data_IF_987483875786
#
_entry.id   IF_987483875786
#
_cell.length_a   1.000
_cell.length_b   1.000
_cell.length_c   1.000
_cell.angle_alpha   90.00
_cell.angle_beta   90.00
_cell.angle_gamma   90.00
#
_symmetry.space_group_name_H-M   'P 1'
#
loop_
_entity.id
_entity.type
_entity.pdbx_description
1 polymer ?
#
# COMPACT_ATOMS: atom_id res chain seq x y z
N UNK A 1 -29.33 -2.77 39.35
CA UNK A 1 -28.06 -2.69 38.54
C UNK A 1 -27.39 -1.01 38.25
N UNK A 2 -27.08 -0.83 39.05
CA UNK A 2 -26.61 0.60 39.34
C UNK A 2 -25.85 0.65 38.27
N UNK A 3 -26.92 2.20 38.04
CA UNK A 3 -26.15 3.29 37.35
C UNK A 3 -24.64 3.71 37.25
N UNK A 4 -23.74 3.98 36.36
CA UNK A 4 -22.22 4.18 36.53
C UNK A 4 -21.97 5.80 36.90
N UNK A 5 -21.71 6.41 38.49
CA UNK A 5 -21.90 7.71 38.42
C UNK A 5 -20.34 8.58 37.36
N UNK A 6 -20.90 9.60 36.78
CA UNK A 6 -20.12 10.28 35.78
C UNK A 6 -19.39 11.26 36.22
N UNK A 7 -18.29 11.07 36.58
CA UNK A 7 -17.56 12.66 37.01
C UNK A 7 -17.55 13.59 36.31
N UNK A 8 -17.34 15.23 36.77
CA UNK A 8 -17.92 16.43 36.10
C UNK A 8 -16.65 16.82 35.42
N UNK A 9 -16.32 16.48 33.93
CA UNK A 9 -15.62 16.55 33.14
C UNK A 9 -15.44 15.73 32.07
N UNK A 10 -16.16 14.98 31.91
CA UNK A 10 -16.40 14.04 31.10
C UNK A 10 -17.29 14.44 29.65
N UNK A 11 -16.57 14.93 28.42
CA UNK A 11 -16.88 15.02 27.23
C UNK A 11 -18.12 13.71 26.79
N UNK A 12 -19.51 13.83 26.86
CA UNK A 12 -20.24 12.94 26.08
C UNK A 12 -19.95 12.58 24.61
N UNK A 13 -19.93 11.32 24.64
CA UNK A 13 -19.44 10.50 22.89
C UNK A 13 -20.55 11.30 22.19
N UNK A 14 -20.32 11.39 21.25
CA UNK A 14 -21.00 12.23 20.19
C UNK A 14 -21.50 10.84 19.45
N UNK A 15 -23.27 10.59 20.14
CA UNK A 15 -23.94 9.15 19.21
C UNK A 15 -23.80 9.42 17.85
N UNK A 16 -23.17 8.33 16.95
CA UNK A 16 -23.48 8.62 15.69
C UNK A 16 -25.10 8.65 15.16
N UNK A 17 -25.70 9.24 14.42
CA UNK A 17 -27.33 9.43 13.93
C UNK A 17 -26.85 8.26 12.72
N UNK A 18 -27.83 7.24 12.96
CA UNK A 18 -27.83 6.49 11.95
C UNK A 18 -28.90 6.98 11.04
N UNK A 19 -28.50 7.55 9.70
CA UNK A 19 -29.32 7.44 8.55
C UNK A 19 -30.37 6.81 7.94
N UNK A 20 -31.51 6.60 7.90
CA UNK A 20 -32.38 5.42 7.63
C UNK A 20 -32.43 5.89 5.73
N UNK A 21 -32.04 4.91 4.89
CA UNK A 21 -32.27 4.84 3.70
C UNK A 21 -33.89 5.34 2.95
N UNK A 22 -33.88 6.19 2.44
CA UNK A 22 -35.30 5.83 1.32
C UNK A 22 -34.99 6.22 -0.15
N UNK A 23 -35.03 5.15 -0.51
CA UNK A 23 -35.70 4.59 -1.96
C UNK A 23 -35.69 5.87 -2.83
N UNK A 24 -35.28 6.19 -4.01
CA UNK A 24 -35.71 7.27 -4.89
C UNK A 24 -34.72 6.90 -6.25
N UNK A 25 -35.41 6.77 -7.23
CA UNK A 25 -33.63 6.30 -8.14
C UNK A 25 -33.42 7.40 -9.20
N UNK A 26 -32.63 6.99 -10.12
CA UNK A 26 -31.81 7.48 -10.97
C UNK A 26 -31.08 9.12 -11.12
N UNK A 27 -29.61 9.21 -10.60
CA UNK A 27 -28.50 9.47 -11.76
C UNK A 27 -27.24 9.61 -11.52
N UNK A 28 -26.44 8.55 -11.14
CA UNK A 28 -25.41 8.10 -11.25
C UNK A 28 -24.36 8.64 -11.60
N UNK A 29 -23.82 10.00 -11.93
CA UNK A 29 -22.55 10.61 -12.24
C UNK A 29 -22.27 11.31 -11.44
N UNK A 30 -21.57 11.30 -9.75
CA UNK A 30 -21.43 12.07 -9.51
C UNK A 30 -19.71 10.99 -8.66
N UNK A 31 -18.74 11.92 -9.92
CA UNK A 31 -17.27 11.42 -9.32
C UNK A 31 -17.29 11.80 -7.31
N UNK A 32 -17.46 11.39 -6.91
CA UNK A 32 -16.79 11.64 -5.63
C UNK A 32 -15.51 11.61 -5.54
N UNK A 33 -15.38 13.07 -4.98
CA UNK A 33 -13.81 13.25 -4.54
C UNK A 33 -13.52 12.90 -3.57
N UNK A 34 -12.64 12.05 -3.41
CA UNK A 34 -12.15 10.90 -2.30
C UNK A 34 -11.57 11.82 -1.67
N UNK A 35 -11.70 12.26 -0.53
CA UNK A 35 -10.85 12.70 0.38
C UNK A 35 -9.44 12.30 0.08
N UNK A 36 -8.15 12.86 0.41
CA UNK A 36 -6.98 12.45 0.41
C UNK A 36 -6.50 11.69 1.49
N UNK A 37 -7.10 11.72 3.34
CA UNK A 37 -7.70 11.42 3.87
C UNK A 37 -8.29 9.70 3.59
N UNK A 38 -8.59 9.04 2.71
CA UNK A 38 -9.33 7.99 2.93
C UNK A 38 -9.01 7.35 1.79
N UNK A 39 -8.14 7.07 1.32
CA UNK A 39 -6.93 6.83 -0.05
C UNK A 39 -6.32 5.98 0.62
N UNK A 40 -7.35 4.38 0.51
CA UNK A 40 -6.87 3.40 0.71
C UNK A 40 -6.12 2.27 -0.17
N UNK A 41 -5.71 3.18 -1.24
CA UNK A 41 -5.05 2.60 -2.60
C UNK A 41 -3.02 2.40 -2.27
N UNK A 42 -3.08 0.91 -2.78
CA UNK A 42 -1.63 0.37 -2.36
C UNK A 42 -0.91 0.61 -3.52
N UNK A 43 0.32 1.60 -3.31
CA UNK A 43 1.38 1.56 -4.68
C UNK A 43 2.67 1.37 -4.20
N UNK A 44 3.67 0.85 -4.94
CA UNK A 44 5.37 0.75 -5.50
C UNK A 44 6.07 1.93 -4.74
N UNK A 45 6.94 1.66 -3.36
CA UNK A 45 7.67 2.65 -3.20
C UNK A 45 9.04 3.28 -4.39
N UNK A 46 8.74 4.43 -4.44
CA UNK A 46 10.32 4.45 -5.92
C UNK A 46 11.84 4.12 -5.45
N UNK A 47 12.15 4.18 -3.86
CA UNK A 47 13.45 4.92 -3.60
C UNK A 47 13.22 3.43 -2.08
N UNK A 48 14.23 3.18 -1.59
CA UNK A 48 14.28 2.18 -0.34
C UNK A 48 13.61 3.12 0.84
N UNK A 49 14.31 4.53 1.33
CA UNK A 49 14.39 5.11 1.77
C UNK A 49 12.42 5.81 2.20
N UNK A 50 11.66 5.52 1.38
CA UNK A 50 10.24 6.21 1.23
C UNK A 50 9.44 4.73 1.85
N UNK A 51 9.80 4.00 2.40
CA UNK A 51 8.86 3.15 2.41
C UNK A 51 8.30 2.98 4.12
N UNK A 52 7.07 3.90 4.61
CA UNK A 52 6.92 4.08 5.81
C UNK A 52 5.19 3.65 5.73
N UNK A 53 4.88 3.13 6.94
CA UNK A 53 3.35 2.83 7.43
C UNK A 53 2.85 1.35 6.65
N UNK A 54 1.61 1.11 6.48
CA UNK A 54 1.43 -0.30 5.75
C UNK A 54 1.57 -0.41 4.89
N UNK A 55 1.99 -1.80 4.77
CA UNK A 55 3.16 -2.32 3.66
C UNK A 55 2.97 -4.19 3.41
N UNK A 56 2.77 -4.20 2.36
CA UNK A 56 2.65 -5.82 2.21
C UNK A 56 4.15 -6.16 1.38
N UNK A 57 4.71 -7.58 1.73
CA UNK A 57 5.71 -8.05 0.87
C UNK A 57 5.37 -9.02 0.30
N UNK A 58 5.13 -8.78 -1.09
CA UNK A 58 5.16 -10.10 -2.33
C UNK A 58 6.06 -10.54 -2.42
N UNK A 59 5.87 -11.95 -2.66
CA UNK A 59 7.34 -13.30 -2.86
C UNK A 59 7.38 -13.58 -4.24
N UNK A 60 8.48 -14.05 -4.65
CA UNK A 60 8.40 -14.28 -5.73
C UNK A 60 8.21 -15.89 -6.58
N UNK A 61 6.58 -16.39 -5.78
CA UNK A 61 6.31 -17.56 -5.73
C UNK A 61 5.60 -17.65 -7.07
N UNK A 62 5.17 -19.01 -7.64
CA UNK A 62 4.24 -19.35 -8.16
C UNK A 62 3.24 -20.46 -7.57
N UNK A 63 2.23 -19.98 -7.42
CA UNK A 63 1.04 -18.61 -7.46
C UNK A 63 1.69 -17.32 -6.37
N UNK A 64 1.50 -16.41 -6.81
CA UNK A 64 1.97 -15.63 -6.22
C UNK A 64 1.37 -15.67 -4.57
N UNK A 65 2.25 -15.46 -3.41
CA UNK A 65 2.35 -15.26 -2.34
C UNK A 65 3.07 -13.98 -1.40
N UNK A 66 2.21 -13.84 -0.51
CA UNK A 66 2.98 -12.37 -0.25
C UNK A 66 3.31 -13.35 1.52
N UNK A 67 4.36 -12.25 2.26
CA UNK A 67 4.88 -12.18 4.05
C UNK A 67 3.51 -12.37 4.91
N UNK A 68 3.03 -13.18 5.72
CA UNK A 68 2.04 -13.26 6.28
C UNK A 68 2.71 -13.84 8.22
N UNK A 69 1.94 -13.14 8.66
CA UNK A 69 2.39 -13.66 10.27
C UNK A 69 0.84 -13.84 11.44
N UNK A 70 1.10 -15.59 12.00
CA UNK A 70 0.02 -15.88 12.34
C UNK A 70 0.10 -14.98 14.23
N UNK A 71 -0.91 -15.28 14.72
CA UNK A 71 -0.58 -14.35 15.89
C UNK A 71 0.32 -14.89 16.79
N UNK A 72 1.03 -16.28 17.22
CA UNK A 72 2.05 -16.80 17.76
C UNK A 72 3.07 -16.19 17.20
N UNK A 73 3.36 -15.06 16.23
CA UNK A 73 4.28 -14.73 15.30
C UNK A 73 4.82 -15.93 14.44
N UNK A 74 4.50 -16.77 13.94
CA UNK A 74 5.19 -18.40 12.99
C UNK A 74 4.94 -17.22 11.88
N UNK A 75 6.04 -16.78 10.73
CA UNK A 75 5.84 -16.68 9.74
C UNK A 75 5.29 -17.60 8.45
N UNK A 76 4.44 -16.79 7.57
CA UNK A 76 4.00 -18.31 6.53
C UNK A 76 3.59 -17.45 5.33
N UNK A 77 3.78 -17.65 4.04
CA UNK A 77 3.77 -17.52 2.66
C UNK A 77 1.98 -17.90 2.75
N UNK A 78 0.94 -16.57 2.87
CA UNK A 78 -0.05 -16.59 2.74
C UNK A 78 -0.66 -16.35 0.83
N UNK A 79 -1.53 -17.16 0.24
CA UNK A 79 -1.42 -16.58 -1.40
C UNK A 79 -2.45 -15.70 -1.15
N UNK A 80 -1.64 -15.18 -2.44
CA UNK A 80 -2.75 -13.61 -2.63
C UNK A 80 -3.65 -13.09 -3.43
N UNK A 81 -4.64 -12.90 -3.39
CA UNK A 81 -5.91 -13.35 -4.27
C UNK A 81 -6.60 -12.15 -5.03
N UNK A 82 -6.41 -10.94 -4.43
CA UNK A 82 -6.55 -9.73 -4.87
C UNK A 82 -5.43 -9.05 -5.57
N UNK A 83 -5.18 -9.37 -6.86
CA UNK A 83 -4.74 -9.01 -8.18
C UNK A 83 -5.15 -8.58 -9.32
N UNK A 84 -4.85 -7.94 -10.08
CA UNK A 84 -5.57 -7.58 -11.57
C UNK A 84 -4.10 -8.39 -12.24
N UNK A 85 -5.13 -9.45 -13.15
CA UNK A 85 -4.89 -9.84 -14.33
C UNK A 85 -3.30 -11.05 -13.90
N UNK A 86 -3.34 -11.19 -12.58
CA UNK A 86 -2.20 -11.80 -11.80
C UNK A 86 -0.66 -11.07 -11.88
N UNK A 87 -0.91 -9.82 -12.31
CA UNK A 87 0.61 -9.36 -11.58
C UNK A 87 0.64 -8.88 -10.09
N UNK A 88 2.13 -9.35 -9.63
CA UNK A 88 2.44 -9.33 -8.47
C UNK A 88 2.32 -7.71 -8.19
N UNK A 89 2.42 -6.42 -8.84
CA UNK A 89 2.58 -5.30 -8.61
C UNK A 89 1.18 -4.10 -8.60
N UNK A 90 0.01 -5.11 -8.83
CA UNK A 90 -0.91 -4.41 -8.53
C UNK A 90 -1.88 -5.16 -6.99
N UNK A 91 -1.11 -6.17 -6.74
CA UNK A 91 -1.52 -7.07 -5.38
C UNK A 91 -1.77 -5.99 -4.45
N UNK A 92 -3.22 -6.40 -3.74
CA UNK A 92 -3.36 -5.70 -2.43
C UNK A 92 -3.73 -6.81 -1.31
N UNK A 93 -3.63 -6.44 0.29
CA UNK A 93 -4.10 -7.79 1.01
C UNK A 93 -5.48 -7.94 0.97
N UNK A 94 -5.72 -9.31 1.13
CA UNK A 94 -7.34 -9.56 1.59
C UNK A 94 -7.18 -9.52 2.86
N UNK A 95 -6.06 -10.09 3.71
CA UNK A 95 -5.87 -10.12 5.48
C UNK A 95 -5.32 -9.26 5.78
N UNK A 96 -5.74 -9.14 7.14
CA UNK A 96 -5.04 -8.32 8.19
C UNK A 96 -3.13 -8.91 8.84
N UNK A 97 -3.60 -10.44 8.38
CA UNK A 97 -1.96 -11.33 9.00
C UNK A 97 -0.97 -10.77 7.54
N UNK A 98 -1.42 -10.27 6.61
CA UNK A 98 -0.66 -10.20 5.45
C UNK A 98 -0.35 -8.64 5.61
N UNK A 99 -0.75 -7.53 6.17
CA UNK A 99 -0.14 -6.25 6.15
C UNK A 99 0.91 -6.11 7.60
N UNK A 100 1.54 -5.67 7.13
CA UNK A 100 2.97 -5.27 8.03
C UNK A 100 3.23 -3.73 8.21
N UNK A 101 3.73 -3.34 9.32
CA UNK A 101 3.53 -1.47 9.50
C UNK A 101 5.27 -1.86 9.37
N UNK A 102 5.93 -0.90 8.44
CA UNK A 102 7.46 -0.65 7.99
C UNK A 102 7.62 0.87 8.53
N UNK A 103 8.51 0.92 9.04
CA UNK A 103 9.38 1.88 10.37
C UNK A 103 10.76 1.99 10.29
N UNK A 104 11.12 2.82 9.67
CA UNK A 104 12.40 3.36 9.90
C UNK A 104 12.84 4.22 11.07
N UNK A 105 13.84 3.93 12.16
CA UNK A 105 14.86 4.91 12.77
C UNK A 105 15.32 5.93 13.11
N UNK A 106 15.31 6.97 13.88
CA UNK A 106 15.51 8.00 13.39
C UNK A 106 17.12 8.02 13.53
N UNK A 107 18.19 8.31 12.65
CA UNK A 107 19.34 8.10 13.08
C UNK A 107 20.53 6.76 12.33
N UNK A 108 19.39 5.72 12.14
CA UNK A 108 20.58 5.16 11.47
C UNK A 108 20.08 5.38 9.79
N UNK A 109 20.68 4.20 8.88
CA UNK A 109 21.15 4.44 7.36
C UNK A 109 19.54 4.30 7.33
N UNK A 110 19.25 5.13 5.93
CA UNK A 110 17.79 5.51 5.22
C UNK A 110 17.58 4.09 4.64
N UNK A 111 18.27 3.10 4.52
CA UNK A 111 18.14 1.83 4.11
C UNK A 111 17.36 0.98 5.25
N UNK A 112 17.63 1.23 6.44
CA UNK A 112 17.13 0.25 7.17
C UNK A 112 16.01 0.48 7.94
N UNK A 113 15.21 -1.04 7.72
CA UNK A 113 13.76 -0.86 7.93
C UNK A 113 13.37 -1.95 9.25
N UNK A 114 12.16 -1.77 10.15
CA UNK A 114 11.91 -2.71 11.16
C UNK A 114 9.70 -3.08 10.15
N UNK A 115 10.04 -4.29 10.57
CA UNK A 115 8.50 -4.10 10.09
C UNK A 115 7.89 -4.89 11.26
N UNK A 116 6.40 -3.89 11.53
CA UNK A 116 5.53 -4.60 12.50
C UNK A 116 4.53 -5.23 11.88
N UNK A 117 4.38 -6.73 12.45
CA UNK A 117 2.41 -7.24 12.29
C UNK A 117 1.75 -7.02 13.07
N UNK A 118 0.76 -6.97 12.72
CA UNK A 118 -0.33 -6.68 13.43
C UNK A 118 -0.65 -7.08 14.64
N UNK A 119 -0.56 -8.42 14.73
CA UNK A 119 -0.29 -8.76 16.86
C UNK A 119 0.74 -7.87 17.13
N UNK A 120 1.25 -6.96 16.58
CA UNK A 120 2.63 -6.23 17.78
C UNK A 120 3.88 -6.67 17.33
N UNK A 121 3.85 -8.22 17.17
CA UNK A 121 5.73 -8.75 16.95
C UNK A 121 6.41 -7.75 15.98
N UNK A 122 7.45 -8.03 15.93
CA UNK A 122 8.56 -7.68 14.76
C UNK A 122 8.69 -8.66 14.13
N UNK A 123 9.03 -8.53 12.58
CA UNK A 123 9.46 -9.15 11.87
C UNK A 123 11.04 -9.81 12.20
N UNK A 124 11.82 -10.88 12.42
CA UNK A 124 12.93 -10.82 12.70
C UNK A 124 13.61 -12.38 11.81
N UNK A 125 14.44 -11.84 11.94
CA UNK A 125 15.69 -13.27 10.99
C UNK A 125 16.81 -13.69 12.30
N UNK A 126 17.24 -15.09 12.23
CA UNK A 126 17.95 -15.51 13.27
C UNK A 126 19.41 -15.58 12.07
N UNK A 127 21.03 -15.92 12.98
CA UNK A 127 21.74 -16.06 12.36
C UNK A 127 21.47 -17.08 11.59
N UNK A 128 20.03 -18.40 11.52
CA UNK A 128 20.18 -19.64 10.82
C UNK A 128 19.28 -19.53 9.64
N UNK A 129 18.81 -18.32 9.53
CA UNK A 129 17.96 -17.84 8.09
C UNK A 129 16.80 -18.21 8.77
N UNK A 130 16.16 -18.27 10.11
CA UNK A 130 14.76 -18.92 10.24
C UNK A 130 14.13 -17.40 10.60
N UNK A 131 13.00 -17.25 9.67
CA UNK A 131 12.08 -16.19 9.99
C UNK A 131 11.30 -16.36 11.34
N UNK A 132 10.79 -15.31 11.90
CA UNK A 132 9.99 -15.63 13.19
C UNK A 132 9.29 -13.48 13.45
N UNK A 133 8.42 -13.52 13.87
CA UNK A 133 7.46 -12.77 14.50
C UNK A 133 7.27 -12.56 15.97
N UNK A 134 7.83 -13.09 17.08
CA UNK A 134 7.53 -13.25 18.01
C UNK A 134 8.02 -12.40 19.19
N UNK A 135 8.83 -11.06 19.10
CA UNK A 135 9.34 -10.02 20.07
C UNK A 135 8.93 -8.70 19.77
N UNK A 136 8.53 -8.42 20.38
CA UNK A 136 7.76 -6.85 20.90
C UNK A 136 8.86 -5.71 20.69
N UNK A 137 10.18 -6.23 20.54
CA UNK A 137 11.00 -5.08 20.93
C UNK A 137 12.28 -5.56 19.61
N UNK A 138 12.58 -3.91 18.90
CA UNK A 138 13.00 -3.62 17.49
C UNK A 138 14.33 -3.93 18.23
N UNK A 139 15.47 -5.25 18.17
CA UNK A 139 16.88 -5.36 18.02
C UNK A 139 17.93 -5.71 16.67
N UNK A 140 18.72 -6.33 16.85
CA UNK A 140 19.43 -6.56 15.50
C UNK A 140 18.80 -7.58 14.63
N UNK A 141 17.85 -8.55 15.25
CA UNK A 141 17.70 -9.51 14.16
C UNK A 141 16.44 -9.30 13.98
N UNK A 142 15.63 -7.71 13.96
CA UNK A 142 14.47 -7.24 13.74
C UNK A 142 14.56 -6.01 12.87
N UNK A 143 16.23 -5.84 12.42
CA UNK A 143 16.16 -4.45 11.33
C UNK A 143 16.65 -5.35 9.88
N UNK A 144 16.38 -4.70 9.25
CA UNK A 144 16.63 -5.26 7.43
C UNK A 144 16.87 -4.31 7.04
N UNK A 145 18.06 -4.52 5.86
CA UNK A 145 18.31 -2.88 5.04
C UNK A 145 17.78 -3.62 3.60
N UNK A 146 16.98 -2.35 3.21
CA UNK A 146 16.73 -2.87 1.75
C UNK A 146 17.57 -2.11 0.74
N UNK A 147 17.44 -3.33 -0.17
CA UNK A 147 18.58 -2.91 -1.76
C UNK A 147 17.27 -2.97 -2.88
N UNK A 148 17.82 -1.91 -3.68
CA UNK A 148 17.08 -1.87 -4.62
C UNK A 148 17.08 -2.51 -5.96
N UNK A 149 16.55 -3.28 -6.73
CA UNK A 149 16.79 -4.01 -7.91
C UNK A 149 16.46 -3.91 -9.17
N UNK A 150 16.98 -3.46 -10.36
CA UNK A 150 16.37 -3.19 -11.16
C UNK A 150 16.88 -4.69 -12.38
N UNK A 151 15.78 -5.13 -13.14
CA UNK A 151 16.00 -6.13 -14.02
C UNK A 151 16.53 -5.43 -15.18
N UNK A 152 16.74 -5.96 -16.07
CA UNK A 152 17.31 -5.45 -17.42
C UNK A 152 15.89 -5.38 -18.31
N UNK A 153 14.55 -5.53 -17.84
CA UNK A 153 13.45 -4.89 -18.52
C UNK A 153 12.95 -4.13 -17.97
N UNK A 154 13.69 -3.11 -17.48
CA UNK A 154 13.14 -1.83 -16.48
C UNK A 154 12.40 -2.33 -15.64
N UNK A 155 12.45 -3.52 -15.25
CA UNK A 155 11.59 -3.80 -13.56
C UNK A 155 12.35 -3.66 -12.42
N UNK A 156 11.31 -2.57 -11.39
CA UNK A 156 12.12 -2.64 -10.50
C UNK A 156 11.65 -3.66 -9.33
N UNK A 157 13.02 -4.25 -8.86
CA UNK A 157 12.46 -5.16 -7.26
C UNK A 157 13.51 -4.37 -6.15
N UNK A 158 12.61 -5.56 -4.81
CA UNK A 158 13.57 -5.27 -3.45
C UNK A 158 14.36 -6.06 -3.21
N UNK A 159 15.37 -6.42 -2.60
CA UNK A 159 15.70 -7.29 -1.89
C UNK A 159 15.73 -6.90 -0.16
N UNK A 160 15.23 -8.02 0.55
CA UNK A 160 15.52 -7.53 2.29
C UNK A 160 16.48 -8.47 2.77
N UNK A 161 17.76 -7.45 3.00
CA UNK A 161 19.32 -7.98 3.42
C UNK A 161 18.42 -8.65 5.04
N UNK A 162 19.02 -9.48 5.54
CA UNK A 162 18.70 -9.92 7.03
C UNK A 162 19.90 -9.48 8.33
N UNK A 163 19.60 -9.64 9.01
CA UNK A 163 20.85 -9.40 10.05
C UNK A 163 21.49 -10.76 9.90
N UNK A 164 21.72 -11.37 9.46
CA UNK A 164 22.59 -13.09 9.41
C UNK A 164 23.18 -12.31 8.50
N UNK A 165 23.69 -11.22 8.14
CA UNK A 165 24.47 -11.07 7.11
C UNK A 165 24.96 -10.43 7.91
N UNK A 166 26.70 -10.37 8.24
CA UNK A 166 27.78 -9.87 8.40
C UNK A 166 28.11 -8.29 8.03
N UNK A 167 28.09 -7.41 9.10
CA UNK A 167 28.27 -5.89 8.73
C UNK A 167 29.10 -5.59 7.59
N UNK A 168 29.85 -6.51 7.55
CA UNK A 168 31.63 -6.30 7.02
C UNK A 168 31.52 -6.89 5.77
N UNK A 169 30.18 -7.90 5.27
CA UNK A 169 30.03 -8.87 4.54
C UNK A 169 30.79 -7.97 2.76
N UNK A 170 31.33 -9.04 2.24
CA UNK A 170 31.34 -8.30 0.65
C UNK A 170 29.83 -8.91 0.24
N UNK A 171 29.20 -8.39 -1.11
CA UNK A 171 28.05 -7.95 -1.77
C UNK A 171 27.90 -9.38 -1.80
N UNK A 172 28.56 -10.31 -2.55
CA UNK A 172 28.85 -11.74 -2.60
C UNK A 172 28.11 -12.49 -0.95
N UNK A 173 28.41 -12.33 0.17
CA UNK A 173 28.27 -12.85 1.02
C UNK A 173 26.85 -12.50 1.85
N UNK A 174 26.30 -11.10 1.66
CA UNK A 174 24.84 -11.26 1.71
C UNK A 174 24.10 -11.90 1.53
N UNK A 175 22.90 -11.71 2.74
CA UNK A 175 21.70 -13.08 3.07
C UNK A 175 20.79 -11.91 3.07
N UNK A 176 20.04 -12.61 2.24
CA UNK A 176 18.52 -12.38 1.93
C UNK A 176 17.33 -12.91 2.25
N UNK A 177 16.28 -12.18 2.63
CA UNK A 177 14.66 -13.31 2.48
C UNK A 177 14.76 -14.12 1.30
N UNK A 178 14.63 -15.11 0.99
CA UNK A 178 14.13 -16.07 0.47
C UNK A 178 12.60 -16.97 0.57
N UNK A 179 12.06 -16.94 -0.73
CA UNK A 179 10.84 -17.71 -0.92
C UNK A 179 11.01 -18.80 -1.97
N UNK A 180 11.44 -19.96 -1.47
CA UNK A 180 11.33 -21.08 -2.56
C UNK A 180 10.04 -21.81 -2.37
N UNK A 181 9.30 -22.09 -4.02
CA UNK A 181 8.54 -23.17 -3.77
C UNK A 181 9.11 -24.61 -4.07
N UNK A 182 8.73 -24.97 -3.06
CA UNK A 182 8.66 -26.58 -2.81
C UNK A 182 7.74 -27.07 -3.83
N UNK A 183 7.79 -27.51 -5.10
CA UNK A 183 7.27 -28.53 -5.77
C UNK A 183 7.76 -29.63 -6.12
N UNK A 184 7.39 -30.56 -4.93
CA UNK A 184 7.83 -31.83 -4.28
C UNK A 184 8.13 -32.18 -5.80
N UNK A 185 9.85 -32.50 -6.09
CA UNK A 185 10.26 -33.28 -6.78
C UNK A 185 10.59 -34.88 -6.33
N UNK A 186 8.83 -35.27 -6.96
CA UNK A 186 8.72 -36.71 -7.02
C UNK A 186 8.83 -36.76 -8.63
N UNK A 187 10.09 -36.90 -9.33
CA UNK A 187 10.06 -37.13 -10.68
C UNK A 187 10.11 -38.71 -10.32
N UNK A 188 9.77 -39.79 -11.12
CA UNK A 188 10.04 -40.79 -10.97
C UNK A 188 9.18 -42.10 -10.47
N UNK A 189 8.15 -42.00 -10.68
CA UNK A 189 7.54 -43.58 -11.09
C UNK A 189 5.74 -42.91 -11.07
N UNK A 190 5.41 -42.71 -12.29
CA UNK A 190 4.07 -42.33 -13.20
C UNK A 190 3.61 -44.13 -13.17
N UNK A 191 2.73 -44.61 -12.71
CA UNK A 191 2.58 -45.85 -12.82
C UNK A 191 0.67 -45.39 -12.68
N UNK A 192 0.38 -45.28 -14.35
CA UNK A 192 -0.97 -44.69 -14.89
C UNK A 192 -2.22 -45.93 -13.93
N UNK A 193 -3.13 -44.99 -13.11
CA UNK A 193 -4.48 -45.52 -13.50
C UNK A 193 -5.47 -44.02 -13.02
N UNK A 194 -5.82 -44.40 -14.47
CA UNK A 194 -7.12 -43.30 -14.26
C UNK A 194 -8.26 -44.06 -13.77
N UNK A 195 -8.88 -43.40 -13.44
CA UNK A 195 -10.68 -42.78 -12.96
C UNK A 195 -11.14 -42.58 -12.35
N UNK A 196 -12.35 -41.32 -13.14
CA UNK A 196 -13.18 -40.50 -12.52
C UNK A 196 -13.40 -39.51 -12.33
N UNK A 197 -14.14 -38.71 -12.46
CA UNK A 197 -14.79 -37.15 -12.93
C UNK A 197 -15.80 -36.98 -11.50
N UNK A 198 -15.36 -36.13 -10.07
CA UNK A 198 -16.42 -35.15 -9.85
C UNK A 198 -15.56 -34.14 -9.22
N UNK A 199 -16.27 -32.91 -9.25
CA UNK A 199 -16.61 -31.63 -9.23
C UNK A 199 -15.88 -30.92 -7.87
N UNK A 200 -14.78 -30.74 -7.63
CA UNK A 200 -14.66 -30.16 -6.26
C UNK A 200 -13.14 -29.43 -6.61
N UNK A 201 -13.01 -28.03 -6.64
CA UNK A 201 -11.68 -27.23 -7.12
C UNK A 201 -10.91 -27.51 -5.88
N UNK A 202 -9.84 -28.51 -5.35
CA UNK A 202 -9.28 -28.89 -4.63
C UNK A 202 -7.39 -27.79 -4.61
N UNK A 203 -8.01 -26.75 -3.99
CA UNK A 203 -6.63 -26.13 -4.48
C UNK A 203 -5.15 -26.50 -3.64
N UNK A 204 -4.61 -27.06 -4.86
CA UNK A 204 -3.32 -27.55 -4.59
C UNK A 204 -2.51 -26.77 -3.64
N UNK A 205 -2.44 -27.32 -2.70
CA UNK A 205 -1.87 -26.91 -1.10
C UNK A 205 -0.26 -27.30 -1.79
N UNK A 206 0.21 -25.84 -2.41
CA UNK A 206 1.85 -25.45 -2.53
C UNK A 206 2.77 -25.50 -1.36
N UNK A 207 3.42 -26.25 -0.96
CA UNK A 207 4.30 -25.38 0.21
C UNK A 207 5.30 -24.76 -0.56
N UNK A 208 5.68 -23.62 0.61
CA UNK A 208 6.46 -22.45 0.09
C UNK A 208 7.28 -22.56 1.37
N UNK A 209 8.62 -22.50 0.89
CA UNK A 209 9.71 -22.17 2.43
C UNK A 209 10.26 -21.19 2.32
N UNK A 210 9.90 -20.35 3.08
CA UNK A 210 10.48 -19.29 3.48
C UNK A 210 11.61 -19.18 4.42
N UNK A 211 13.13 -18.44 4.09
CA UNK A 211 14.01 -18.39 4.74
C UNK A 211 14.58 -16.93 4.72
N UNK A 212 15.74 -16.77 5.43
CA UNK A 212 16.37 -15.53 5.47
C UNK A 212 18.29 -15.94 5.31
N UNK A 213 18.06 -16.75 5.02
CA UNK A 213 19.94 -17.19 4.35
C UNK A 213 19.75 -17.03 2.45
N UNK A 214 18.77 -16.62 2.04
CA UNK A 214 19.05 -16.80 0.62
C UNK A 214 20.12 -16.05 -0.19
N UNK A 215 20.63 -15.97 -1.64
CA UNK A 215 22.05 -15.78 -2.38
C UNK A 215 21.36 -14.38 -2.63
N UNK A 216 22.32 -13.36 -3.04
CA UNK A 216 21.66 -12.36 -3.90
C UNK A 216 21.83 -12.14 -5.12
N UNK A 217 22.41 -13.04 -5.78
CA UNK A 217 22.01 -13.47 -7.18
C UNK A 217 20.66 -14.56 -7.13
N UNK A 218 20.01 -15.07 -6.58
CA UNK A 218 18.79 -15.76 -6.52
C UNK A 218 17.35 -15.21 -6.83
N UNK A 219 17.00 -15.19 -8.11
CA UNK A 219 15.61 -14.95 -8.24
C UNK A 219 14.29 -15.16 -7.22
N UNK A 220 14.67 -16.12 -6.25
CA UNK A 220 13.97 -16.36 -5.06
C UNK A 220 13.91 -15.59 -4.18
N UNK A 221 15.14 -14.17 -4.06
CA UNK A 221 15.29 -13.37 -3.27
C UNK A 221 14.39 -11.86 -3.30
N UNK A 222 14.25 -11.86 -4.67
CA UNK A 222 13.47 -10.62 -5.33
C UNK A 222 11.70 -10.60 -4.82
N UNK A 223 11.54 -9.44 -3.96
CA UNK A 223 10.37 -9.06 -3.76
C UNK A 223 9.61 -7.81 -3.98
N UNK A 224 8.85 -7.69 -4.33
CA UNK A 224 7.98 -6.67 -4.48
C UNK A 224 7.03 -6.21 -2.77
N UNK A 225 7.45 -4.76 -2.93
CA UNK A 225 7.12 -4.24 -2.07
C UNK A 225 5.54 -3.40 -2.55
N UNK A 226 4.66 -3.24 -1.50
CA UNK A 226 3.50 -2.65 -1.85
C UNK A 226 3.10 -1.62 -0.50
N UNK A 227 3.23 -0.21 -0.84
CA UNK A 227 2.56 0.66 0.59
C UNK A 227 1.22 1.27 0.39
N UNK A 228 0.66 1.85 1.23
CA UNK A 228 -0.46 2.53 1.06
C UNK A 228 -0.51 4.15 0.81
N UNK A 229 -0.93 4.73 -0.49
CA UNK A 229 -0.36 5.80 -0.84
C UNK A 229 -0.08 6.75 -0.25
N UNK A 230 -1.58 6.65 0.87
CA UNK A 230 -1.38 8.29 2.27
C UNK A 230 -0.29 8.39 3.04
N UNK A 231 0.49 7.00 2.33
CA UNK A 231 1.99 6.98 3.69
C UNK A 231 2.93 7.30 3.17
N UNK A 232 3.20 7.50 1.51
CA UNK A 232 3.83 7.97 0.76
C UNK A 232 4.82 9.24 1.46
N UNK A 233 5.95 9.22 1.62
CA UNK A 233 6.36 10.59 2.20
C UNK A 233 6.29 11.75 0.93
N UNK A 234 5.24 12.46 0.92
CA UNK A 234 5.35 13.75 0.31
C UNK A 234 6.04 14.77 0.56
N UNK A 235 7.39 14.34 -0.36
CA UNK A 235 8.36 15.83 -0.64
C UNK A 235 8.24 16.80 -0.49
N UNK A 236 8.64 18.01 0.17
CA UNK A 236 8.06 19.16 -0.12
C UNK A 236 8.00 19.87 -1.35
N UNK A 237 8.64 19.20 -2.65
CA UNK A 237 8.29 19.68 -4.06
C UNK A 237 7.23 18.95 -4.64
N UNK A 238 6.63 17.58 -3.92
CA UNK A 238 5.32 17.04 -4.35
C UNK A 238 4.40 17.63 -3.61
N UNK A 239 4.54 18.47 -2.21
CA UNK A 239 3.66 19.02 -1.68
C UNK A 239 3.46 20.45 -2.15
N UNK A 240 4.41 21.04 -2.51
CA UNK A 240 4.08 22.40 -3.36
C UNK A 240 3.44 21.92 -5.22
N UNK A 241 3.84 20.74 -5.59
CA UNK A 241 3.33 20.56 -6.80
C UNK A 241 1.79 20.43 -6.59
N UNK A 242 1.40 19.53 -5.46
CA UNK A 242 -0.05 19.10 -5.09
C UNK A 242 -0.90 20.23 -5.20
N UNK A 243 0.08 21.40 -4.06
CA UNK A 243 -0.48 22.98 -3.63
C UNK A 243 -0.95 23.89 -4.92
N UNK A 244 0.27 23.92 -5.89
CA UNK A 244 0.30 24.58 -7.32
C UNK A 244 -1.03 23.45 -8.34
N UNK A 245 -1.08 22.57 -8.47
CA UNK A 245 -2.19 21.86 -9.19
C UNK A 245 -3.42 22.23 -8.14
N UNK A 246 -3.61 22.24 -6.78
CA UNK A 246 -5.03 22.88 -6.21
C UNK A 246 -5.23 24.16 -6.31
N UNK A 247 -4.15 24.77 -7.45
CA UNK A 247 -4.31 26.34 -7.66
C UNK A 247 -4.65 26.46 -9.28
N UNK A 248 -5.92 26.28 -9.61
CA UNK A 248 -6.28 26.18 -10.96
C UNK A 248 -5.75 27.97 -11.43
N UNK A 249 -5.11 27.65 -12.51
CA UNK A 249 -4.63 29.38 -13.28
C UNK A 249 -5.61 30.11 -13.52
N UNK A 250 -5.12 31.69 -14.06
CA UNK A 250 -5.91 32.85 -13.94
C UNK A 250 -6.73 31.84 -15.54
N UNK A 251 -5.11 31.92 -16.27
CA UNK A 251 -5.80 31.37 -17.95
C UNK A 251 -6.56 30.26 -18.19
N UNK A 252 -6.58 29.57 -17.08
CA UNK A 252 -7.70 28.26 -17.26
C UNK A 252 -8.85 28.45 -16.95
N UNK A 253 -9.01 28.88 -16.27
CA UNK A 253 -10.27 29.77 -15.62
C UNK A 253 -10.91 30.41 -16.59
N UNK A 254 -10.23 31.70 -17.15
CA UNK A 254 -10.27 32.26 -18.80
C UNK A 254 -10.38 30.94 -19.70
N UNK A 255 -9.73 30.03 -20.25
CA UNK A 255 -10.17 29.26 -21.05
C UNK A 255 -11.61 28.65 -20.66
N UNK A 256 -11.69 28.34 -19.44
CA UNK A 256 -12.96 27.41 -19.34
C UNK A 256 -13.92 28.34 -19.55
N UNK A 257 -13.87 29.35 -18.97
CA UNK A 257 -15.28 30.58 -18.89
C UNK A 257 -15.38 30.87 -20.72
N UNK A 258 -14.53 30.52 -21.61
CA UNK A 258 -14.58 31.14 -22.68
C UNK A 258 -14.42 32.45 -22.98
N UNK A 259 -14.10 33.43 -21.86
CA UNK A 259 -13.94 34.67 -21.92
C UNK A 259 -12.59 35.18 -21.05
N UNK A 260 -12.11 36.31 -21.06
CA UNK A 260 -11.22 37.45 -20.16
C UNK A 260 -12.48 37.66 -18.86
N UNK A 261 -11.78 37.35 -18.22
CA UNK A 261 -12.68 37.78 -16.69
C UNK A 261 -12.17 38.51 -15.74
N UNK A 262 -13.14 39.33 -15.22
CA UNK A 262 -12.56 40.15 -14.14
C UNK A 262 -11.91 39.89 -12.71
N UNK A 263 -11.44 40.37 -12.30
CA UNK A 263 -10.67 40.11 -10.86
C UNK A 263 -11.20 39.58 -9.95
N UNK A 264 -12.51 40.27 -9.80
CA UNK A 264 -14.28 39.28 -9.07
C UNK A 264 -13.95 38.71 -9.31
N UNK A 265 -14.71 38.18 -10.70
CA UNK A 265 -15.07 36.93 -10.99
C UNK A 265 -13.31 36.17 -10.82
N UNK A 266 -12.73 35.93 -11.33
CA UNK A 266 -11.63 35.11 -10.94
C UNK A 266 -11.60 34.77 -9.68
N UNK A 267 -11.78 35.49 -8.76
CA UNK A 267 -11.62 35.54 -7.20
C UNK A 267 -12.63 34.39 -6.58
N UNK A 268 -13.93 34.32 -7.23
CA UNK A 268 -15.05 33.86 -6.85
C UNK A 268 -14.70 32.55 -7.37
N UNK A 269 -14.31 32.35 -8.50
CA UNK A 269 -13.82 30.95 -9.80
C UNK A 269 -12.78 29.92 -8.78
N UNK A 270 -12.11 30.92 -7.89
CA UNK A 270 -10.95 30.22 -7.16
C UNK A 270 -11.58 30.14 -5.85
N UNK A 271 -12.56 30.87 -5.59
CA UNK A 271 -13.36 30.07 -4.37
C UNK A 271 -14.08 29.23 -4.14
N UNK A 272 -14.94 29.47 -5.61
CA UNK A 272 -15.68 28.36 -6.18
C UNK A 272 -14.96 26.70 -6.07
N UNK A 273 -13.51 26.71 -6.66
CA UNK A 273 -12.82 25.69 -7.07
C UNK A 273 -12.39 24.92 -6.08
N UNK A 274 -12.36 25.67 -4.77
CA UNK A 274 -12.24 25.73 -3.30
C UNK A 274 -12.96 25.05 -2.72
N UNK A 275 -14.70 25.07 -3.17
CA UNK A 275 -15.42 24.96 -2.41
C UNK A 275 -16.14 23.64 -3.10
N UNK A 276 -16.03 22.91 -4.55
CA UNK A 276 -16.02 22.20 -5.14
C UNK A 276 -17.44 22.14 -6.18
N UNK A 277 -17.39 23.71 -6.03
CA UNK A 277 -18.77 24.14 -6.83
C UNK A 277 -18.52 24.85 -8.49
N UNK A 278 -17.18 24.41 -9.44
CA UNK A 278 -16.87 25.25 -9.47
C UNK A 278 -17.93 25.26 -11.09
N UNK A 279 -18.42 24.44 -11.10
CA UNK A 279 -18.93 24.07 -12.57
C UNK A 279 -20.23 25.23 -12.66
N UNK A 280 -20.66 25.08 -11.17
CA UNK A 280 -22.16 26.02 -11.45
C UNK A 280 -21.67 27.52 -11.30
N UNK A 281 -20.49 27.60 -11.16
CA UNK A 281 -20.04 29.07 -10.84
C UNK A 281 -19.38 29.59 -12.17
N UNK A 282 -18.91 28.45 -12.81
CA UNK A 282 -19.03 28.83 -14.40
C UNK A 282 -20.28 28.91 -15.23
N UNK A 283 -21.37 28.80 -15.26
CA UNK A 283 -22.08 28.65 -15.81
C UNK A 283 -22.91 29.97 -15.40
N UNK A 284 -22.64 30.45 -14.00
CA UNK A 284 -23.19 31.79 -13.82
C UNK A 284 -22.40 32.94 -14.14
N UNK A 285 -20.83 32.82 -14.37
CA UNK A 285 -20.24 33.49 -15.08
C UNK A 285 -20.47 33.54 -16.99
N UNK A 286 -20.73 32.45 -17.03
CA UNK A 286 -21.22 32.56 -18.69
C UNK A 286 -22.48 33.17 -19.03
N UNK A 287 -23.59 33.01 -18.05
CA UNK A 287 -24.70 33.46 -17.86
C UNK A 287 -25.10 34.74 -17.96
N UNK A 288 -23.93 35.55 -16.77
CA UNK A 288 -24.35 37.05 -16.93
C UNK A 288 -23.77 38.18 -17.88
N UNK A 289 -22.57 37.01 -18.40
CA UNK A 289 -21.99 37.85 -19.75
C UNK A 289 -23.15 37.91 -20.99
N UNK A 290 -24.13 37.24 -20.89
CA UNK A 290 -24.79 37.67 -21.95
C UNK A 290 -26.11 38.37 -21.96
N UNK A 291 -26.16 39.04 -20.93
CA UNK A 291 -27.06 39.57 -20.45
C UNK A 291 -26.71 41.06 -20.01
N UNK A 292 -25.27 41.71 -20.11
CA UNK A 292 -24.55 42.60 -20.01
C UNK A 292 -24.70 43.20 -21.75
N UNK A 293 -25.49 42.55 -23.14
CA UNK A 293 -25.28 42.97 -24.10
C UNK A 293 -26.79 43.49 -24.92
N UNK A 294 -27.60 44.47 -23.73
CA UNK A 294 -28.75 44.77 -24.12
C UNK A 294 -29.40 45.63 -23.15
N UNK A 295 -28.10 46.27 -22.68
CA UNK A 295 -27.99 47.56 -21.66
C UNK A 295 -27.65 48.87 -22.34
#
# INVERSE_FOLDING_TARGET
MVKPLSFKGDKRLKKRKHHEVSQGPADDNASTSVDPSEDDSWSMPANAGELTGPTVIVLPTLPPTCLASDPNGNIFASQLENMIEGDPKTAEPHNVQQVWVASRVAGMAPEEISFKASHGGYLSCDQYGVLGAKREARGREETFVMDNMMDEDGRSWFQLRTAASKPKAKPEEQKYVSATTDNGVKKEQAVEKEVDDDSRSVSKKVSISLRGDGEPSSADTRVVLRMQTRFKPQTAETKEAARVKEKIGRKELEASAGRLLTDEEAKKLKRAHKAGDLQEALLDVRAKAKHDKYA
#
